data_IF_314836556776
#
_entry.id   IF_314836556776
#
_cell.length_a   1.000
_cell.length_b   1.000
_cell.length_c   1.000
_cell.angle_alpha   90.00
_cell.angle_beta   90.00
_cell.angle_gamma   90.00
#
_symmetry.space_group_name_H-M   'P 1'
#
loop_
_entity.id
_entity.type
_entity.pdbx_description
1 polymer ?
#
# COMPACT_ATOMS: atom_id res chain seq x y z
N UNK A 1 35.45 -25.51 -86.25
CA UNK A 1 36.60 -24.50 -85.81
C UNK A 1 36.25 -24.49 -84.11
N UNK A 2 36.50 -25.77 -83.21
CA UNK A 2 35.78 -25.49 -82.01
C UNK A 2 37.08 -25.26 -80.74
N UNK A 3 36.13 -24.19 -79.69
CA UNK A 3 37.05 -23.80 -78.74
C UNK A 3 36.12 -24.21 -77.47
N UNK A 4 36.64 -24.92 -76.61
CA UNK A 4 35.85 -25.26 -75.01
C UNK A 4 36.74 -24.56 -74.69
N UNK A 5 35.44 -24.10 -73.57
CA UNK A 5 35.91 -23.19 -72.80
C UNK A 5 35.39 -23.52 -71.27
N UNK A 6 36.15 -24.69 -70.74
CA UNK A 6 36.14 -25.34 -69.17
C UNK A 6 35.95 -24.11 -68.67
N UNK A 7 34.77 -24.40 -67.41
CA UNK A 7 34.18 -23.97 -66.89
C UNK A 7 34.84 -24.12 -65.26
N UNK A 8 35.79 -23.37 -64.52
CA UNK A 8 36.23 -23.92 -62.81
C UNK A 8 35.51 -23.54 -62.44
N UNK A 9 34.35 -24.82 -61.41
CA UNK A 9 33.93 -23.95 -59.89
C UNK A 9 34.62 -24.09 -59.20
N UNK A 10 34.42 -22.57 -58.50
CA UNK A 10 35.36 -21.92 -57.34
C UNK A 10 34.13 -22.59 -56.46
N UNK A 11 33.85 -23.10 -55.78
CA UNK A 11 33.20 -23.33 -54.66
C UNK A 11 33.52 -22.05 -53.19
N UNK A 12 32.75 -21.61 -53.15
CA UNK A 12 32.71 -20.21 -51.78
C UNK A 12 31.75 -20.90 -50.82
N UNK A 13 33.09 -21.71 -49.99
CA UNK A 13 32.32 -22.11 -48.75
C UNK A 13 31.78 -20.88 -47.83
N UNK A 14 31.28 -20.27 -47.72
CA UNK A 14 30.62 -19.45 -46.26
C UNK A 14 30.12 -19.92 -45.11
N UNK A 15 31.43 -20.03 -44.15
CA UNK A 15 31.30 -20.49 -42.90
C UNK A 15 30.08 -19.09 -42.26
N UNK A 16 29.03 -19.35 -42.10
CA UNK A 16 28.58 -18.74 -41.25
C UNK A 16 28.53 -19.14 -39.35
N UNK A 17 29.43 -17.81 -39.02
CA UNK A 17 29.82 -18.21 -37.74
C UNK A 17 28.45 -17.22 -37.14
N UNK A 18 27.60 -18.13 -36.53
CA UNK A 18 26.86 -17.97 -35.44
C UNK A 18 27.33 -17.12 -34.50
N UNK A 19 27.57 -15.90 -34.17
CA UNK A 19 27.62 -15.04 -33.12
C UNK A 19 26.49 -15.09 -32.10
N UNK A 20 26.19 -15.95 -31.31
CA UNK A 20 25.11 -16.20 -29.90
C UNK A 20 26.16 -15.00 -29.07
N UNK A 21 25.30 -13.88 -29.30
CA UNK A 21 25.40 -12.73 -28.08
C UNK A 21 23.96 -13.22 -26.82
N UNK A 22 24.63 -13.82 -25.99
CA UNK A 22 24.56 -14.08 -24.91
C UNK A 22 24.39 -12.65 -24.21
N UNK A 23 23.18 -11.97 -24.62
CA UNK A 23 22.83 -10.47 -23.66
C UNK A 23 22.52 -10.98 -22.23
N UNK A 24 23.13 -11.07 -21.74
CA UNK A 24 23.89 -10.94 -20.24
C UNK A 24 23.24 -9.15 -19.75
N UNK A 25 21.88 -9.39 -20.22
CA UNK A 25 20.75 -8.51 -19.36
C UNK A 25 21.16 -8.47 -18.00
N UNK A 26 21.11 -7.22 -17.42
CA UNK A 26 21.30 -7.34 -15.90
C UNK A 26 20.17 -7.91 -15.43
N UNK A 27 20.22 -8.80 -14.04
CA UNK A 27 19.81 -9.96 -13.80
C UNK A 27 18.50 -8.78 -13.55
N UNK A 28 17.09 -8.75 -13.89
CA UNK A 28 15.93 -8.13 -13.09
C UNK A 28 15.89 -8.99 -12.15
N UNK A 29 16.63 -8.40 -10.67
CA UNK A 29 16.34 -9.10 -9.51
C UNK A 29 14.17 -8.81 -9.65
N UNK A 30 13.47 -10.37 -9.49
CA UNK A 30 12.34 -10.61 -9.47
C UNK A 30 11.88 -10.01 -8.48
N UNK A 31 11.23 -9.33 -8.68
CA UNK A 31 10.25 -8.93 -7.37
C UNK A 31 9.54 -9.54 -6.51
N UNK A 32 9.60 -9.32 -5.34
CA UNK A 32 9.67 -10.89 -4.02
C UNK A 32 8.16 -11.17 -4.76
N UNK A 33 7.03 -10.35 -4.93
CA UNK A 33 5.86 -10.50 -5.77
C UNK A 33 5.33 -10.79 -7.08
N UNK A 34 6.41 -10.95 -7.53
CA UNK A 34 6.20 -11.10 -8.98
C UNK A 34 5.54 -12.37 -9.63
N UNK A 35 4.60 -12.49 -10.45
CA UNK A 35 3.90 -12.79 -10.69
C UNK A 35 2.69 -14.08 -9.69
N UNK A 36 2.53 -13.51 -8.58
CA UNK A 36 1.48 -13.76 -7.44
C UNK A 36 0.36 -12.96 -7.85
N UNK A 37 -0.71 -13.53 -7.19
CA UNK A 37 -2.01 -12.89 -7.29
C UNK A 37 -2.30 -12.05 -6.20
N UNK A 38 -1.26 -12.20 -5.25
CA UNK A 38 -1.14 -10.63 -4.21
C UNK A 38 -0.26 -10.14 -4.06
N UNK A 39 -0.16 -8.62 -4.00
CA UNK A 39 0.99 -7.85 -4.08
C UNK A 39 1.75 -7.73 -2.65
N UNK A 40 3.32 -7.74 -2.95
CA UNK A 40 3.90 -7.48 -1.63
C UNK A 40 4.20 -5.60 -1.82
N UNK A 41 3.76 -4.81 -0.91
CA UNK A 41 3.97 -3.72 -0.98
C UNK A 41 4.80 -2.96 0.13
N UNK A 42 5.10 -1.41 -0.23
CA UNK A 42 6.12 -0.61 1.17
C UNK A 42 5.58 0.90 0.91
N UNK A 43 5.55 1.53 1.78
CA UNK A 43 5.48 2.76 1.59
C UNK A 43 6.56 3.63 1.18
N UNK A 44 6.63 5.02 0.78
CA UNK A 44 7.14 5.48 0.22
C UNK A 44 7.42 6.88 0.92
N UNK A 45 8.61 7.14 1.82
CA UNK A 45 8.67 8.43 2.37
C UNK A 45 9.08 9.65 2.40
N UNK A 46 9.95 9.46 1.07
CA UNK A 46 10.24 10.77 0.25
C UNK A 46 9.75 11.03 -1.15
N UNK A 47 9.61 12.28 -1.77
CA UNK A 47 9.36 12.00 -3.18
C UNK A 47 10.15 11.51 -3.88
N UNK A 48 11.43 11.81 -3.55
CA UNK A 48 12.47 10.51 -4.62
C UNK A 48 12.41 8.85 -4.25
N UNK A 49 12.03 7.91 -5.01
CA UNK A 49 11.87 6.53 -4.44
C UNK A 49 13.25 6.23 -4.63
N UNK A 50 13.33 5.26 -3.36
CA UNK A 50 14.54 4.53 -3.44
C UNK A 50 15.00 3.62 -4.56
N UNK A 51 16.06 3.72 -4.93
CA UNK A 51 16.62 2.98 -6.13
C UNK A 51 15.97 1.24 -6.34
N UNK A 52 16.22 1.29 -4.99
CA UNK A 52 16.52 -0.06 -4.83
C UNK A 52 14.81 -0.59 -4.75
N UNK A 53 14.09 -0.08 -4.39
CA UNK A 53 12.44 -0.05 -4.14
C UNK A 53 12.30 -1.27 -5.23
N UNK A 54 12.22 -0.83 -6.32
CA UNK A 54 11.42 -1.92 -7.33
C UNK A 54 12.00 -3.50 -7.15
N UNK A 55 13.01 -3.35 -6.55
CA UNK A 55 13.74 -4.80 -6.49
C UNK A 55 13.35 -5.65 -5.42
N UNK A 56 12.46 -5.19 -4.46
CA UNK A 56 11.89 -5.68 -3.75
C UNK A 56 9.85 -5.88 -4.13
N UNK A 57 9.67 -4.86 -3.75
CA UNK A 57 7.93 -4.57 -3.72
C UNK A 57 7.53 -4.02 -5.54
N UNK A 58 6.29 -4.33 -5.38
CA UNK A 58 5.24 -4.37 -6.53
C UNK A 58 4.08 -3.47 -6.20
N UNK A 59 3.64 -2.92 -4.80
CA UNK A 59 2.83 -2.03 -4.53
C UNK A 59 3.81 -0.78 -3.57
N UNK A 60 3.24 0.62 -4.14
CA UNK A 60 3.58 2.40 -3.62
C UNK A 60 1.93 2.37 -2.65
N UNK A 61 2.57 2.99 -1.42
CA UNK A 61 2.06 3.55 -0.44
C UNK A 61 2.62 4.76 -0.21
N UNK A 62 2.29 6.34 -0.38
CA UNK A 62 2.70 7.33 0.08
C UNK A 62 2.63 7.45 1.78
N UNK A 63 3.90 7.56 2.02
CA UNK A 63 3.66 7.65 3.72
C UNK A 63 3.26 9.09 4.27
N UNK A 64 3.82 10.04 3.84
CA UNK A 64 2.75 11.31 3.94
C UNK A 64 2.55 12.37 2.89
N UNK A 65 3.40 11.95 1.57
CA UNK A 65 3.07 12.95 0.82
C UNK A 65 0.85 12.67 0.28
N UNK A 66 0.69 11.53 0.76
CA UNK A 66 -0.77 11.47 0.45
C UNK A 66 -1.61 11.92 1.37
N UNK A 67 -1.02 12.28 2.80
CA UNK A 67 -2.08 13.13 3.25
C UNK A 67 -2.60 13.92 2.97
N UNK A 68 -3.44 14.66 3.50
CA UNK A 68 -4.23 16.25 2.97
C UNK A 68 -3.16 17.26 3.61
N UNK A 69 -2.80 16.98 5.04
CA UNK A 69 -2.55 18.56 5.32
C UNK A 69 -0.94 18.57 4.60
N UNK A 70 -0.24 17.60 4.18
CA UNK A 70 0.81 17.68 2.71
C UNK A 70 0.58 18.11 1.37
N UNK A 71 -0.72 18.25 0.99
CA UNK A 71 -0.82 18.90 -0.33
C UNK A 71 -1.72 19.97 -0.11
N UNK A 72 -2.17 20.28 1.40
CA UNK A 72 -2.80 21.11 1.28
C UNK A 72 -2.43 22.07 2.50
N UNK A 73 -1.37 22.78 2.79
CA UNK A 73 -0.54 23.17 4.07
C UNK A 73 -1.09 24.58 4.27
N UNK A 74 -1.15 25.09 3.39
CA UNK A 74 -2.34 26.58 3.14
C UNK A 74 -3.89 26.22 2.49
N UNK A 75 -4.76 27.04 2.95
CA UNK A 75 -5.94 26.69 2.62
C UNK A 75 -6.26 27.20 1.20
N UNK A 76 -6.81 26.33 0.07
CA UNK A 76 -6.92 26.42 -1.45
C UNK A 76 -5.45 26.74 -2.31
N UNK A 77 -4.03 26.26 -1.66
CA UNK A 77 -3.34 25.79 -2.79
C UNK A 77 -2.38 24.54 -2.09
N UNK A 78 -2.53 23.94 -3.58
CA UNK A 78 -2.43 22.18 -3.72
C UNK A 78 -0.74 22.59 -3.84
N UNK A 79 -0.27 21.49 -3.43
CA UNK A 79 0.98 20.85 -2.98
C UNK A 79 1.13 19.71 -3.39
N UNK A 80 0.84 19.81 -4.41
CA UNK A 80 0.69 18.00 -5.46
C UNK A 80 1.95 17.37 -5.56
N UNK A 81 2.79 18.17 -5.73
CA UNK A 81 4.74 17.76 -6.65
C UNK A 81 4.64 16.17 -6.16
N UNK A 82 4.75 16.25 -4.48
CA UNK A 82 5.33 15.06 -3.56
C UNK A 82 4.36 13.49 -3.98
N UNK A 83 3.30 14.19 -4.03
CA UNK A 83 2.14 12.83 -4.85
C UNK A 83 2.50 12.39 -6.09
N UNK A 84 2.55 13.00 -6.83
CA UNK A 84 2.65 12.89 -7.95
C UNK A 84 3.76 11.99 -8.44
N UNK A 85 5.06 12.84 -7.60
CA UNK A 85 6.78 12.26 -8.05
C UNK A 85 5.88 10.14 -7.98
N UNK A 86 5.10 10.11 -6.51
CA UNK A 86 5.02 8.87 -6.24
C UNK A 86 4.10 7.72 -7.09
N UNK A 87 2.71 8.83 -7.49
CA UNK A 87 1.83 7.97 -8.30
C UNK A 87 2.32 7.68 -9.70
N UNK A 88 3.32 8.60 -10.59
CA UNK A 88 4.15 8.08 -11.31
C UNK A 88 4.96 6.54 -11.49
N UNK A 89 5.64 7.38 -10.52
CA UNK A 89 6.33 6.29 -10.08
C UNK A 89 5.85 4.62 -10.09
N UNK A 90 4.85 4.48 -9.55
CA UNK A 90 3.94 3.55 -9.39
C UNK A 90 3.71 2.89 -10.74
N UNK A 91 2.88 4.01 -11.66
CA UNK A 91 2.12 3.96 -13.00
C UNK A 91 3.55 3.46 -14.05
N UNK A 92 4.42 3.87 -14.01
CA UNK A 92 5.16 3.69 -15.03
C UNK A 92 6.14 2.10 -14.69
N UNK A 93 6.04 1.97 -14.10
CA UNK A 93 6.23 0.36 -13.73
C UNK A 93 5.76 -0.30 -13.23
N UNK A 94 4.03 -0.22 -13.65
CA UNK A 94 2.78 -0.92 -13.41
C UNK A 94 2.68 -1.52 -12.15
N UNK A 95 2.71 -1.38 -11.27
CA UNK A 95 2.71 -1.22 -9.45
C UNK A 95 1.42 -0.71 -9.21
N UNK A 96 0.82 -1.42 -8.51
CA UNK A 96 -0.49 -0.66 -7.12
C UNK A 96 0.45 0.00 -6.39
N UNK A 97 -0.88 1.43 -6.52
CA UNK A 97 -0.85 2.32 -5.71
C UNK A 97 -2.49 2.63 -4.73
N UNK A 98 -1.64 2.49 -3.71
CA UNK A 98 -2.65 2.96 -2.38
C UNK A 98 -2.57 4.48 -2.30
N UNK A 99 -3.72 4.89 -1.70
CA UNK A 99 -3.93 6.38 -1.58
C UNK A 99 -3.95 6.23 -0.30
N UNK A 100 -3.13 6.76 0.74
CA UNK A 100 -2.84 7.04 2.06
C UNK A 100 -2.97 8.67 2.34
N UNK A 101 -4.19 9.37 2.94
CA UNK A 101 -5.36 8.58 3.15
C UNK A 101 -6.58 10.48 3.13
N UNK A 102 -7.55 9.96 3.16
CA UNK A 102 -8.43 11.08 3.25
C UNK A 102 -8.66 11.55 4.12
N UNK A 103 -9.31 11.00 5.19
CA UNK A 103 -9.91 11.45 6.32
C UNK A 103 -9.52 10.19 7.74
N UNK A 104 -8.70 11.60 8.09
CA UNK A 104 -8.55 11.30 9.56
C UNK A 104 -7.68 12.32 10.34
N UNK A 105 -8.03 12.22 11.67
CA UNK A 105 -7.99 13.30 12.79
C UNK A 105 -6.18 13.37 13.21
N UNK A 106 -5.44 13.12 12.76
CA UNK A 106 -3.60 13.50 12.56
C UNK A 106 -3.63 13.72 10.91
N UNK A 107 -2.27 15.02 10.90
CA UNK A 107 -1.38 15.30 10.03
C UNK A 107 -2.84 15.86 8.62
N UNK A 108 -4.10 16.33 9.51
CA UNK A 108 -5.08 17.16 8.92
C UNK A 108 -4.97 18.34 8.75
N UNK A 109 -5.11 19.32 7.69
CA UNK A 109 -4.95 20.39 7.49
C UNK A 109 -5.26 21.53 8.83
N UNK A 110 -4.45 22.13 9.18
CA UNK A 110 -4.25 22.89 10.70
C UNK A 110 -5.47 23.95 10.65
N UNK A 111 -5.46 24.40 9.59
CA UNK A 111 -6.31 25.46 9.42
C UNK A 111 -7.61 25.55 8.99
N UNK A 112 -8.29 23.71 9.39
CA UNK A 112 -9.46 23.41 9.47
C UNK A 112 -10.45 23.56 10.63
N UNK A 113 -9.70 23.76 11.38
CA UNK A 113 -10.16 23.90 12.82
C UNK A 113 -10.58 25.29 12.73
N UNK A 114 -10.12 26.31 12.21
CA UNK A 114 -10.71 27.56 12.13
C UNK A 114 -11.82 28.12 11.42
N UNK A 115 -12.45 27.00 10.51
CA UNK A 115 -13.58 27.26 9.69
C UNK A 115 -15.15 27.04 10.83
N UNK A 116 -15.78 27.54 10.12
CA UNK A 116 -17.20 26.85 10.46
C UNK A 116 -17.41 25.87 9.85
N UNK A 117 -18.72 24.85 10.56
CA UNK A 117 -18.59 23.46 9.79
C UNK A 117 -18.96 23.49 8.56
N UNK A 118 -20.11 24.32 7.69
CA UNK A 118 -20.16 24.38 6.77
C UNK A 118 -19.37 24.32 5.73
N UNK A 119 -18.16 25.24 5.95
CA UNK A 119 -17.09 25.41 5.43
C UNK A 119 -15.90 24.07 5.20
N UNK A 120 -15.46 23.97 6.76
CA UNK A 120 -15.13 22.43 6.69
C UNK A 120 -15.57 21.00 6.19
N UNK A 121 -16.65 21.33 5.93
CA UNK A 121 -17.78 20.16 5.27
C UNK A 121 -17.09 20.26 3.47
N UNK A 122 -17.25 21.61 2.79
CA UNK A 122 -17.63 22.01 2.00
C UNK A 122 -15.55 21.68 1.50
N UNK A 123 -14.49 21.68 2.23
CA UNK A 123 -12.91 22.08 2.13
C UNK A 123 -12.86 20.44 2.05
N UNK A 124 -13.73 19.41 2.75
CA UNK A 124 -13.22 17.73 2.63
C UNK A 124 -13.30 17.54 1.21
N UNK A 125 -15.23 17.97 1.27
CA UNK A 125 -15.63 17.34 -0.72
C UNK A 125 -14.71 18.07 -1.26
N UNK A 126 -14.10 19.23 -0.96
CA UNK A 126 -13.01 19.77 -2.21
C UNK A 126 -11.72 18.94 -2.42
N UNK A 127 -11.24 18.49 -1.33
CA UNK A 127 -10.08 17.39 -1.18
C UNK A 127 -10.24 16.45 -1.80
N UNK A 128 -10.98 15.86 -1.58
CA UNK A 128 -11.62 14.41 -1.97
C UNK A 128 -11.99 14.36 -3.51
N UNK A 129 -12.63 15.51 -4.35
CA UNK A 129 -13.17 15.74 -5.51
C UNK A 129 -12.03 16.13 -6.63
N UNK A 130 -11.03 17.10 -5.93
CA UNK A 130 -9.62 16.99 -6.61
C UNK A 130 -8.70 15.82 -6.51
N UNK A 131 -8.77 15.51 -5.49
CA UNK A 131 -7.37 13.99 -5.29
C UNK A 131 -8.19 13.23 -6.74
N UNK A 132 -9.81 12.90 -6.46
CA UNK A 132 -10.50 12.15 -7.85
C UNK A 132 -9.94 12.11 -9.34
N UNK A 133 -10.29 13.73 -9.41
CA UNK A 133 -9.98 14.27 -10.67
C UNK A 133 -8.44 14.08 -11.15
N UNK A 134 -7.11 14.63 -10.36
CA UNK A 134 -6.07 14.00 -10.40
C UNK A 134 -5.77 12.86 -10.83
N UNK A 135 -6.14 11.85 -9.86
CA UNK A 135 -5.65 11.00 -10.02
C UNK A 135 -7.08 9.51 -10.29
N UNK A 136 -7.67 9.94 -11.59
CA UNK A 136 -8.89 8.90 -11.22
C UNK A 136 -8.83 7.41 -11.62
N UNK A 137 -7.60 6.91 -11.77
CA UNK A 137 -6.88 5.29 -11.99
C UNK A 137 -6.01 5.09 -10.84
N UNK A 138 -6.04 5.08 -9.42
CA UNK A 138 -5.97 5.15 -7.84
C UNK A 138 -6.49 3.87 -8.05
N UNK A 139 -6.35 2.69 -7.45
CA UNK A 139 -6.56 1.25 -7.35
C UNK A 139 -7.34 1.50 -5.75
N UNK A 140 -6.23 1.72 -5.37
CA UNK A 140 -6.62 1.82 -3.53
C UNK A 140 -6.72 3.20 -2.71
N UNK A 141 -8.17 3.55 -2.27
CA UNK A 141 -7.69 4.59 -1.44
C UNK A 141 -8.47 4.32 0.33
N UNK A 142 -7.22 4.19 1.13
CA UNK A 142 -7.73 4.48 2.51
C UNK A 142 -8.95 5.78 2.81
N UNK A 143 -10.33 5.78 2.93
CA UNK A 143 -11.21 6.71 2.56
C UNK A 143 -11.28 7.06 4.34
N UNK A 144 -10.69 6.53 5.40
CA UNK A 144 -11.15 6.65 6.47
C UNK A 144 -9.67 6.03 7.38
N UNK A 145 -9.33 6.95 8.10
CA UNK A 145 -8.01 5.96 8.75
C UNK A 145 -8.23 6.27 10.28
N UNK A 146 -7.99 5.25 10.65
CA UNK A 146 -8.10 5.11 12.43
C UNK A 146 -9.65 5.28 13.06
N UNK A 147 -10.67 5.23 12.22
CA UNK A 147 -11.75 5.90 12.64
C UNK A 147 -11.96 5.68 14.79
N UNK A 148 -11.70 4.67 14.96
CA UNK A 148 -11.86 4.24 16.42
C UNK A 148 -11.09 5.24 17.41
N UNK A 149 -9.62 5.89 17.01
CA UNK A 149 -8.31 5.70 18.02
C UNK A 149 -8.54 7.75 17.30
N UNK A 150 -8.45 7.98 16.21
CA UNK A 150 -8.05 9.49 15.76
C UNK A 150 -9.31 10.26 14.83
N UNK A 151 -9.65 10.39 15.23
CA UNK A 151 -11.56 11.24 15.00
C UNK A 151 -11.10 12.13 14.17
N UNK A 152 -11.20 13.18 12.85
CA UNK A 152 -11.05 14.62 12.83
C UNK A 152 -11.85 14.93 13.70
N UNK A 153 -10.93 15.95 13.88
CA UNK A 153 -11.99 17.94 14.50
C UNK A 153 -12.98 18.18 14.35
N UNK A 154 -13.00 17.94 12.49
CA UNK A 154 -14.35 18.07 12.12
C UNK A 154 -15.43 17.62 11.73
N UNK A 155 -15.89 16.22 12.92
CA UNK A 155 -16.29 15.47 12.50
C UNK A 155 -17.64 15.58 12.25
N UNK A 156 -17.91 16.36 13.43
CA UNK A 156 -19.36 16.88 13.82
C UNK A 156 -20.10 18.01 12.11
N UNK A 157 -18.81 18.24 11.81
CA UNK A 157 -19.47 19.16 9.95
C UNK A 157 -19.82 17.66 9.28
N UNK A 158 -19.31 16.71 9.60
CA UNK A 158 -19.52 15.55 8.11
C UNK A 158 -20.62 14.65 8.33
N UNK A 159 -21.49 15.15 9.82
CA UNK A 159 -22.39 14.76 10.10
C UNK A 159 -22.22 13.88 11.60
N UNK A 160 -21.14 14.13 11.96
CA UNK A 160 -20.48 13.10 13.38
C UNK A 160 -21.33 12.23 13.51
N UNK A 161 -21.82 11.35 14.76
CA UNK A 161 -21.98 10.13 15.48
C UNK A 161 -23.47 9.92 14.58
N UNK A 162 -24.60 11.11 14.22
CA UNK A 162 -26.30 10.54 13.60
C UNK A 162 -26.66 9.73 14.32
N UNK A 163 -27.29 8.81 13.63
CA UNK A 163 -28.11 8.00 13.64
C UNK A 163 -27.48 6.42 14.22
N UNK A 164 -26.29 6.37 13.16
CA UNK A 164 -25.76 5.19 13.19
C UNK A 164 -24.60 5.05 14.06
N UNK A 165 -24.46 5.85 14.69
CA UNK A 165 -22.97 6.23 15.22
C UNK A 165 -21.61 6.63 15.00
N UNK A 166 -22.04 6.68 13.72
CA UNK A 166 -20.93 6.65 12.22
C UNK A 166 -21.40 7.36 10.65
N UNK A 167 -22.13 8.41 11.14
CA UNK A 167 -22.48 9.20 9.55
C UNK A 167 -21.47 9.93 8.99
N UNK A 168 -20.65 10.09 9.90
CA UNK A 168 -19.61 10.92 9.28
C UNK A 168 -18.60 9.96 8.48
N UNK A 169 -18.48 8.98 8.51
CA UNK A 169 -17.91 7.81 8.23
C UNK A 169 -18.65 7.29 6.94
N UNK A 170 -19.93 7.39 7.32
CA UNK A 170 -21.03 7.05 5.96
C UNK A 170 -20.78 8.35 4.89
N UNK A 171 -20.79 9.38 5.26
CA UNK A 171 -20.33 10.50 3.95
C UNK A 171 -18.83 10.46 3.83
N UNK A 172 -18.01 10.50 4.32
CA UNK A 172 -17.03 10.32 3.72
C UNK A 172 -16.69 8.85 2.71
N UNK A 173 -16.69 7.78 2.96
CA UNK A 173 -16.93 7.00 2.20
C UNK A 173 -18.23 7.31 0.51
N UNK A 174 -19.29 7.66 1.19
CA UNK A 174 -20.46 8.21 -0.19
C UNK A 174 -19.79 9.60 -0.76
N UNK A 175 -18.58 10.30 -0.47
CA UNK A 175 -18.08 10.98 -1.09
C UNK A 175 -17.34 10.30 -1.90
N UNK A 176 -15.89 9.34 -1.29
CA UNK A 176 -15.06 9.29 -1.78
C UNK A 176 -15.60 8.15 -3.11
N UNK A 177 -16.38 7.50 -3.17
CA UNK A 177 -17.20 6.44 -4.13
C UNK A 177 -17.88 7.92 -5.21
N UNK A 178 -18.26 8.71 -4.49
CA UNK A 178 -18.67 10.13 -5.90
C UNK A 178 -17.96 10.22 -6.77
N UNK A 179 -16.47 10.90 -6.41
CA UNK A 179 -15.24 11.37 -6.92
C UNK A 179 -14.40 10.34 -7.54
N UNK A 180 -14.58 8.89 -6.71
CA UNK A 180 -13.28 7.99 -7.06
C UNK A 180 -13.86 7.08 -7.51
N UNK A 181 -15.10 6.73 -8.24
CA UNK A 181 -15.84 5.58 -8.69
C UNK A 181 -15.34 4.69 -9.05
N UNK A 182 -14.04 4.17 -9.57
CA UNK A 182 -13.44 3.18 -9.60
C UNK A 182 -12.40 2.76 -9.02
N UNK A 183 -12.04 3.49 -7.92
CA UNK A 183 -11.29 3.03 -6.74
C UNK A 183 -11.84 2.03 -6.01
N UNK A 184 -10.89 1.28 -5.32
CA UNK A 184 -11.58 0.68 -3.69
C UNK A 184 -11.18 1.16 -2.99
N UNK A 185 -12.64 1.03 -2.08
CA UNK A 185 -12.43 2.06 -1.27
C UNK A 185 -12.10 1.01 0.68
N UNK A 186 -11.44 1.67 1.05
CA UNK A 186 -10.89 0.63 2.48
C UNK A 186 -11.22 1.95 3.66
N UNK A 187 -11.64 0.99 4.61
CA UNK A 187 -11.27 1.32 6.44
C UNK A 187 -10.13 0.88 6.90
N UNK A 188 -9.25 1.98 7.10
CA UNK A 188 -8.13 1.19 7.84
C UNK A 188 -7.95 1.74 8.98
N UNK A 189 -7.46 0.85 10.01
CA UNK A 189 -7.24 0.75 11.23
C UNK A 189 -6.53 -0.05 11.86
N UNK A 190 -5.78 0.22 13.21
CA UNK A 190 -4.64 -0.86 13.79
C UNK A 190 -5.74 -1.89 15.13
N UNK A 191 -5.14 -2.28 15.88
CA UNK A 191 -5.36 -3.30 17.09
C UNK A 191 -6.12 -4.23 16.35
N UNK A 192 -6.71 -4.31 15.37
CA UNK A 192 -8.13 -5.13 14.38
C UNK A 192 -7.56 -6.64 14.59
N UNK A 193 -6.00 -6.85 14.86
CA UNK A 193 -5.83 -8.24 15.05
C UNK A 193 -5.48 -9.10 16.26
N UNK A 194 -5.18 -8.13 17.26
CA UNK A 194 -5.33 -7.73 18.71
C UNK A 194 -6.41 -8.79 19.14
N UNK A 195 -7.43 -8.51 18.57
CA UNK A 195 -8.70 -8.89 18.85
C UNK A 195 -9.50 -8.09 19.95
N UNK A 196 -10.62 -8.30 20.43
CA UNK A 196 -11.19 -7.54 21.62
C UNK A 196 -12.36 -6.34 20.70
N UNK A 197 -12.34 -5.22 21.76
CA UNK A 197 -13.10 -4.34 21.70
C UNK A 197 -12.95 -3.38 19.62
N UNK A 198 -11.62 -3.17 19.62
CA UNK A 198 -11.32 -2.44 18.59
C UNK A 198 -11.71 -3.15 17.04
N UNK A 199 -11.63 -4.86 17.70
CA UNK A 199 -12.04 -5.46 16.14
C UNK A 199 -13.56 -5.79 15.98
N UNK A 200 -14.34 -5.52 17.24
CA UNK A 200 -15.86 -5.70 17.09
C UNK A 200 -16.36 -4.13 17.14
N UNK A 201 -15.59 -3.09 17.08
CA UNK A 201 -16.15 -1.52 16.61
C UNK A 201 -16.35 -1.78 14.81
N UNK A 202 -14.35 -2.29 14.36
CA UNK A 202 -14.72 -2.35 13.30
C UNK A 202 -15.60 -2.93 12.67
N UNK A 203 -15.59 -3.64 12.93
CA UNK A 203 -16.82 -5.11 12.13
C UNK A 203 -18.30 -4.47 11.94
N UNK A 204 -18.78 -3.50 12.91
CA UNK A 204 -20.15 -2.78 13.32
C UNK A 204 -19.86 -1.67 12.27
N UNK A 205 -18.84 -0.62 12.18
CA UNK A 205 -18.38 0.37 11.09
C UNK A 205 -18.68 -0.38 9.31
N UNK A 206 -17.48 -1.51 9.55
CA UNK A 206 -17.57 -2.38 8.39
C UNK A 206 -18.89 -3.01 7.82
N UNK A 207 -19.90 -3.26 8.43
CA UNK A 207 -21.18 -3.74 8.24
C UNK A 207 -21.79 -2.63 8.00
N UNK A 208 -22.21 -1.46 8.69
CA UNK A 208 -23.17 -0.47 8.08
C UNK A 208 -22.47 0.22 7.01
N UNK A 209 -21.07 0.24 6.40
CA UNK A 209 -20.91 0.31 5.00
C UNK A 209 -21.28 -0.33 4.07
N UNK A 210 -21.01 -1.75 4.13
CA UNK A 210 -21.15 -2.82 3.25
C UNK A 210 -22.99 -2.87 3.11
N UNK A 211 -23.71 -2.81 4.17
CA UNK A 211 -25.27 -2.48 3.84
C UNK A 211 -25.37 -1.25 2.80
N UNK A 212 -24.77 -0.53 2.70
CA UNK A 212 -24.47 0.62 1.52
C UNK A 212 -23.61 0.59 0.34
N UNK A 213 -23.19 -0.58 0.54
CA UNK A 213 -22.06 -0.40 -0.68
C UNK A 213 -21.28 0.35 -1.00
N UNK A 214 -20.67 0.97 0.17
CA UNK A 214 -19.77 2.01 0.39
C UNK A 214 -18.15 1.13 0.15
N UNK A 215 -18.30 -0.13 1.14
CA UNK A 215 -16.90 -0.09 1.33
C UNK A 215 -16.43 -1.45 0.00
N UNK A 216 -15.08 -1.46 -0.84
CA UNK A 216 -14.76 -2.43 -0.96
C UNK A 216 -13.61 -3.45 -0.72
N UNK A 217 -12.92 -3.10 0.32
CA UNK A 217 -12.08 -3.62 1.15
C UNK A 217 -11.32 -3.37 2.44
N UNK A 218 -11.16 -3.84 3.18
CA UNK A 218 -11.04 -4.37 4.83
C UNK A 218 -8.98 -3.49 4.50
N UNK A 219 -8.81 -2.59 4.83
CA UNK A 219 -7.42 -2.38 5.54
C UNK A 219 -7.01 -2.45 6.72
N UNK A 220 -6.11 -3.32 7.25
CA UNK A 220 -5.58 -3.65 8.12
C UNK A 220 -4.19 -3.51 8.91
N UNK A 221 -3.72 -2.43 9.56
CA UNK A 221 -2.45 -2.03 9.40
C UNK A 221 -1.52 -2.55 9.73
N UNK A 222 -1.54 -3.88 10.80
CA UNK A 222 -0.56 -4.75 11.26
C UNK A 222 0.71 -4.35 12.21
N UNK A 223 0.13 -3.04 13.17
CA UNK A 223 1.24 -2.77 14.17
C UNK A 223 1.24 -3.35 15.09
N UNK A 224 2.17 -3.24 16.07
CA UNK A 224 2.08 -3.96 17.02
C UNK A 224 2.01 -5.50 17.51
N UNK A 225 2.31 -6.15 16.58
CA UNK A 225 1.91 -7.80 16.08
C UNK A 225 3.32 -8.56 16.98
N UNK A 226 4.11 -7.94 17.65
CA UNK A 226 5.27 -8.25 18.02
C UNK A 226 4.93 -9.45 19.32
N UNK A 227 3.81 -9.26 19.99
CA UNK A 227 3.74 -10.07 21.05
C UNK A 227 2.21 -10.27 20.60
N UNK A 228 1.56 -10.22 19.95
CA UNK A 228 -0.02 -10.59 19.50
C UNK A 228 0.61 -12.38 19.08
N UNK A 229 -0.37 -13.14 20.12
CA UNK A 229 -0.41 -14.60 20.13
C UNK A 229 -0.84 -15.24 17.95
N UNK A 230 -0.21 -15.90 17.42
CA UNK A 230 -0.74 -16.41 16.32
C UNK A 230 -2.17 -16.98 16.20
N UNK A 231 -2.71 -17.54 17.46
CA UNK A 231 -4.27 -18.11 17.64
C UNK A 231 -5.14 -17.05 17.35
N UNK A 232 -4.53 -15.61 18.28
CA UNK A 232 -5.35 -14.83 18.27
C UNK A 232 -4.97 -13.72 16.77
N UNK A 233 -4.08 -13.56 15.96
CA UNK A 233 -4.27 -13.35 14.70
C UNK A 233 -5.54 -14.27 14.01
N UNK A 234 -5.20 -15.19 13.61
CA UNK A 234 -5.77 -16.09 12.59
C UNK A 234 -7.49 -15.98 13.41
N UNK A 235 -7.52 -15.90 15.06
CA UNK A 235 -9.27 -15.76 14.89
C UNK A 235 -9.93 -14.34 14.27
N UNK A 236 -8.96 -13.44 14.71
CA UNK A 236 -9.84 -11.95 14.18
C UNK A 236 -9.20 -11.70 12.45
N UNK A 237 -8.27 -12.40 11.93
CA UNK A 237 -8.41 -12.49 10.67
C UNK A 237 -9.99 -13.36 9.67
N UNK A 238 -9.77 -14.57 10.26
CA UNK A 238 -11.33 -15.50 10.36
C UNK A 238 -12.41 -14.43 10.40
N UNK A 239 -12.24 -13.89 11.93
CA UNK A 239 -14.03 -12.93 12.04
C UNK A 239 -13.74 -11.88 10.92
N UNK A 240 -13.01 -11.05 10.50
CA UNK A 240 -12.70 -10.27 9.21
C UNK A 240 -13.36 -10.73 8.10
N UNK A 241 -12.73 -12.07 7.54
CA UNK A 241 -12.71 -12.53 6.71
C UNK A 241 -14.16 -13.60 6.44
N UNK A 242 -14.72 -13.60 7.20
CA UNK A 242 -16.52 -13.62 7.54
C UNK A 242 -17.39 -12.53 7.14
N UNK A 243 -16.88 -11.72 6.75
CA UNK A 243 -17.49 -10.26 6.38
C UNK A 243 -17.47 -10.34 4.64
N UNK A 244 -16.76 -11.63 4.07
CA UNK A 244 -16.81 -11.22 2.63
C UNK A 244 -16.30 -10.12 2.03
N UNK A 245 -15.73 -9.76 2.62
CA UNK A 245 -14.87 -8.24 1.92
C UNK A 245 -13.22 -8.64 1.89
N UNK A 246 -12.35 -8.21 0.70
CA UNK A 246 -11.01 -8.71 0.70
C UNK A 246 -10.15 -7.78 1.98
N UNK A 247 -9.27 -8.32 2.22
CA UNK A 247 -8.29 -7.93 3.67
C UNK A 247 -6.94 -7.57 2.83
N UNK A 248 -6.30 -6.00 3.31
CA UNK A 248 -5.27 -5.55 2.86
C UNK A 248 -4.44 -5.46 3.95
N UNK A 249 -3.51 -6.01 4.54
CA UNK A 249 -2.56 -5.30 5.24
C UNK A 249 -1.48 -4.73 5.19
N UNK A 250 -2.08 -3.42 5.49
CA UNK A 250 -1.87 -2.07 5.39
C UNK A 250 -0.53 -1.31 5.58
N UNK A 251 0.03 -1.79 6.67
CA UNK A 251 1.33 -1.29 7.55
C UNK A 251 1.86 -1.89 8.29
N UNK A 252 2.20 -3.17 7.98
CA UNK A 252 3.09 -4.34 8.32
C UNK A 252 4.11 -3.88 9.06
N UNK A 253 4.62 -3.51 10.15
CA UNK A 253 6.33 -3.48 10.95
C UNK A 253 6.89 -4.50 11.95
N UNK A 254 7.08 -4.76 12.76
CA UNK A 254 7.66 -5.52 13.96
C UNK A 254 9.45 -4.78 14.36
N UNK A 255 8.77 -4.14 15.34
CA UNK A 255 10.12 -2.99 15.70
C UNK A 255 10.79 -3.65 16.58
N UNK A 256 11.23 -4.67 16.31
CA UNK A 256 12.17 -6.01 17.19
C UNK A 256 13.82 -5.58 16.74
N UNK A 257 14.77 -5.22 17.86
CA UNK A 257 15.77 -4.77 17.54
C UNK A 257 16.90 -6.12 17.30
N UNK A 258 16.70 -7.27 17.76
CA UNK A 258 17.46 -8.16 17.90
C UNK A 258 16.66 -9.38 16.72
N UNK A 259 17.97 -9.37 15.82
CA UNK A 259 17.72 -9.67 14.57
C UNK A 259 16.97 -11.35 14.05
N UNK A 260 17.77 -12.13 15.52
CA UNK A 260 17.19 -13.52 15.11
C UNK A 260 15.63 -13.72 15.83
N UNK A 261 14.85 -12.44 16.57
CA UNK A 261 14.05 -12.97 17.22
C UNK A 261 13.08 -12.09 16.35
N UNK A 262 13.51 -11.08 15.19
CA UNK A 262 12.73 -10.31 14.61
C UNK A 262 12.38 -11.51 13.06
N UNK A 263 13.68 -12.06 12.68
CA UNK A 263 13.09 -13.48 11.78
C UNK A 263 12.42 -14.43 12.72
N UNK A 264 12.74 -14.39 13.83
CA UNK A 264 11.35 -15.75 14.15
C UNK A 264 9.98 -15.45 14.03
N UNK A 265 9.84 -13.68 14.55
CA UNK A 265 8.53 -13.62 14.29
C UNK A 265 8.05 -13.00 13.06
N UNK A 266 8.93 -12.70 11.94
CA UNK A 266 8.36 -12.74 10.62
C UNK A 266 8.02 -14.14 9.95
N UNK A 267 8.58 -15.14 10.21
CA UNK A 267 8.76 -16.53 10.30
C UNK A 267 7.36 -17.17 10.43
N UNK A 268 6.74 -17.04 11.32
CA UNK A 268 5.75 -17.18 12.52
C UNK A 268 4.41 -16.58 12.04
N UNK A 269 4.44 -14.92 11.45
CA UNK A 269 3.54 -14.24 11.25
C UNK A 269 2.95 -13.92 9.46
N UNK A 270 4.55 -13.79 9.10
CA UNK A 270 3.95 -13.61 7.53
C UNK A 270 3.18 -15.08 7.12
N UNK A 271 3.21 -15.81 6.93
CA UNK A 271 2.71 -17.28 6.26
C UNK A 271 1.07 -16.87 6.67
N UNK A 272 0.77 -16.96 8.29
CA UNK A 272 -0.44 -16.31 8.66
C UNK A 272 -1.41 -15.40 7.54
N UNK A 273 -0.61 -14.27 7.31
CA UNK A 273 -1.06 -13.09 6.59
C UNK A 273 -1.11 -13.43 5.05
N UNK A 274 -0.05 -14.41 4.74
CA UNK A 274 0.08 -14.41 3.21
C UNK A 274 -1.05 -15.37 2.65
N UNK A 275 -1.30 -16.43 3.50
CA UNK A 275 -1.73 -17.61 2.95
C UNK A 275 -3.52 -17.67 3.42
N UNK A 276 -3.56 -16.31 4.12
CA UNK A 276 -5.55 -16.48 4.56
C UNK A 276 -6.22 -16.16 3.15
N UNK A 277 -7.16 -17.02 3.27
CA UNK A 277 -7.52 -16.40 2.03
C UNK A 277 -8.20 -15.43 1.55
N UNK A 278 -9.09 -14.66 2.56
CA UNK A 278 -9.44 -13.04 2.26
C UNK A 278 -8.46 -12.17 2.23
N UNK A 279 -7.08 -12.44 2.63
CA UNK A 279 -5.92 -11.36 2.42
C UNK A 279 -5.66 -11.27 0.93
N UNK A 280 -5.20 -10.02 0.07
CA UNK A 280 -5.21 -9.60 -1.10
C UNK A 280 -4.02 -9.12 -1.60
N UNK A 281 -3.30 -8.26 -0.33
CA UNK A 281 -2.10 -7.97 -0.18
C UNK A 281 -1.57 -7.65 1.21
N UNK A 282 -0.44 -7.39 0.84
CA UNK A 282 0.79 -7.25 2.50
C UNK A 282 1.80 -5.69 1.79
N UNK A 283 1.09 -4.80 2.35
CA UNK A 283 2.15 -3.60 2.44
C UNK A 283 2.79 -3.56 4.18
N UNK A 284 4.13 -3.38 4.22
CA UNK A 284 4.88 -2.76 5.10
C UNK A 284 5.20 -1.41 5.37
N UNK A 285 5.58 -1.02 6.13
CA UNK A 285 5.60 0.26 7.05
C UNK A 285 6.93 0.81 6.88
N UNK A 286 7.54 0.64 5.56
CA UNK A 286 8.67 0.94 6.01
C UNK A 286 9.89 -0.31 5.89
N UNK A 287 11.26 0.16 4.86
CA UNK A 287 12.07 -1.38 5.11
C UNK A 287 13.33 -1.07 5.73
N UNK A 288 13.83 0.37 5.21
CA UNK A 288 14.79 0.88 5.56
C UNK A 288 15.32 1.30 6.89
N UNK A 289 16.44 1.55 7.32
CA UNK A 289 17.26 1.75 8.55
C UNK A 289 17.13 3.51 8.35
N UNK A 290 16.86 4.27 9.51
CA UNK A 290 16.57 5.71 9.10
C UNK A 290 16.03 6.26 8.37
N UNK A 291 14.97 5.75 7.86
CA UNK A 291 14.29 6.15 6.83
C UNK A 291 12.69 5.39 7.47
N UNK A 292 12.16 4.86 8.69
CA UNK A 292 11.06 4.14 8.87
C UNK A 292 10.60 4.62 10.43
N UNK A 293 9.40 5.00 10.80
CA UNK A 293 8.98 5.58 11.67
C UNK A 293 8.76 5.04 13.04
N UNK A 294 9.30 3.40 13.04
CA UNK A 294 10.11 2.37 14.20
C UNK A 294 11.42 2.21 14.01
N UNK A 295 12.06 2.39 15.33
CA UNK A 295 13.02 2.57 15.13
C UNK A 295 14.30 1.01 14.94
N UNK A 296 13.20 0.06 14.88
CA UNK A 296 14.33 -1.13 14.66
C UNK A 296 12.83 -2.12 13.70
N UNK A 297 11.89 -1.92 13.30
CA UNK A 297 11.34 -2.28 12.64
C UNK A 297 11.94 -2.54 11.12
N UNK A 298 12.87 -2.10 10.69
CA UNK A 298 14.08 -2.15 9.68
C UNK A 298 14.35 -3.26 8.87
N UNK A 299 14.50 -3.29 7.79
CA UNK A 299 14.80 -4.76 6.93
C UNK A 299 16.31 -4.46 6.67
N UNK A 300 16.79 -3.43 6.34
CA UNK A 300 17.90 -3.17 4.97
C UNK A 300 18.26 -1.82 6.10
N UNK A 301 19.70 -2.50 6.30
CA UNK A 301 20.95 -1.43 6.86
C UNK A 301 21.08 -0.30 6.46
N UNK A 302 21.46 0.88 7.14
CA UNK A 302 21.89 1.74 6.28
C UNK A 302 23.50 1.90 5.63
N UNK A 303 24.20 0.98 5.50
CA UNK A 303 25.10 0.71 4.94
C UNK A 303 25.02 -0.74 3.65
N UNK A 304 23.18 -0.89 3.76
CA UNK A 304 22.44 -1.74 2.41
C UNK A 304 22.66 -3.16 2.73
N UNK A 305 23.09 -3.57 4.34
CA UNK A 305 22.84 -5.15 4.36
C UNK A 305 21.48 -5.00 4.47
N UNK A 306 21.41 -6.30 4.30
CA UNK A 306 19.98 -7.49 4.87
C UNK A 306 19.91 -7.49 6.16
N UNK A 307 18.99 -7.41 6.81
CA UNK A 307 18.61 -8.27 8.16
C UNK A 307 18.39 -9.70 7.66
N UNK A 308 18.67 -10.86 8.59
CA UNK A 308 17.79 -11.77 8.75
C UNK A 308 16.64 -12.55 8.18
N UNK A 309 15.29 -11.32 8.92
CA UNK A 309 14.21 -11.28 8.39
C UNK A 309 13.47 -10.95 6.81
N UNK A 310 14.47 -10.14 6.22
CA UNK A 310 14.90 -9.64 4.71
C UNK A 310 15.22 -11.13 3.87
N UNK A 311 16.46 -11.29 4.12
CA UNK A 311 16.66 -12.64 3.60
C UNK A 311 16.13 -13.96 3.29
N UNK A 312 15.24 -14.16 4.59
CA UNK A 312 14.26 -15.27 4.88
C UNK A 312 13.26 -14.88 3.87
N UNK A 313 12.40 -13.45 3.56
CA UNK A 313 11.21 -13.26 3.63
C UNK A 313 11.50 -13.19 1.70
N UNK A 314 12.80 -12.59 1.03
CA UNK A 314 12.70 -13.55 -0.72
C UNK A 314 13.05 -15.12 -0.56
N UNK A 315 13.47 -15.16 0.18
CA UNK A 315 13.27 -17.34 -0.20
C UNK A 315 12.31 -17.66 0.06
N UNK A 316 11.45 -17.47 0.85
CA UNK A 316 9.93 -17.75 1.19
C UNK A 316 9.33 -16.96 0.15
N UNK A 317 9.34 -16.02 -0.23
CA UNK A 317 8.49 -15.77 -1.64
C UNK A 317 9.38 -15.94 -3.21
N UNK A 318 10.25 -16.54 -2.66
CA UNK A 318 10.89 -17.76 -4.44
C UNK A 318 10.22 -18.20 -4.58
N UNK A 319 9.28 -19.23 -3.37
CA UNK A 319 8.56 -20.61 -3.74
C UNK A 319 7.23 -20.17 -3.35
#
# INVERSE_FOLDING_TARGET
>A
MNRELTRRHIECQRSLFFLIFLLLGPSLYAQMAQGKAKFLGNILGNSQPDPDFATYWNQVTPENSGKWASVEPTRGLMEWSGLDAMYQYARSRGFVFKQHNFIWGRQQPSWMDSLPPDQQKLEAKKWISQYGQRYPDTQFIDVVNEPLHNQPSYKKALGGDGSTGWDWVIWAFSTARRYCPHSKLLLNEYNMLAGGKDLEQAITIIKILKRRNLIDGIGVQGHGLENVSDATIRSSLNRLGSLRLPIYISELDLNIADDDSQQKRYKSLFPILWHHSAVKGVTLWGYKQNHIWKSNAYLLRADGSERPALVWLKEYMSH
#
